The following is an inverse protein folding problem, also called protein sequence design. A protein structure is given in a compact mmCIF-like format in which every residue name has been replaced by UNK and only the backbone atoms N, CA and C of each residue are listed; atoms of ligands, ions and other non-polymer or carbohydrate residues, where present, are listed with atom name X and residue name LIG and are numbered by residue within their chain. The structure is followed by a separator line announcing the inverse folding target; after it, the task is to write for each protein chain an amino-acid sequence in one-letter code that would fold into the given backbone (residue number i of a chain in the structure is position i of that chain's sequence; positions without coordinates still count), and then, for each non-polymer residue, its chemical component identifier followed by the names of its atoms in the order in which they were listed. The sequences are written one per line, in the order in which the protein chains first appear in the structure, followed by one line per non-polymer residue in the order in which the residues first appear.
data_IF_189879046007
#
_entry.id   IF_189879046007
#
_cell.length_a   1.000
_cell.length_b   1.000
_cell.length_c   1.000
_cell.angle_alpha   90.00
_cell.angle_beta   90.00
_cell.angle_gamma   90.00
#
_symmetry.space_group_name_H-M   'P 1'
#
loop_
_entity.id
_entity.type
_entity.pdbx_description
1 polymer ?
#
# COMPACT_ATOMS: atom_id res chain seq x y z
N UNK A 1 4.73 5.78 -19.63
CA UNK A 1 5.31 5.54 -18.45
C UNK A 1 4.98 6.22 -17.08
N UNK A 2 5.26 7.67 -17.44
CA UNK A 2 5.38 8.55 -16.47
C UNK A 2 3.71 9.01 -16.20
N UNK A 3 3.03 9.39 -16.91
CA UNK A 3 1.44 9.35 -16.45
C UNK A 3 0.50 8.26 -16.32
N UNK A 4 1.17 6.76 -15.91
CA UNK A 4 0.58 6.03 -15.55
C UNK A 4 0.93 6.02 -13.60
N UNK A 5 2.08 6.12 -13.75
CA UNK A 5 2.52 6.37 -12.69
C UNK A 5 1.51 7.95 -11.83
N UNK A 6 1.73 8.77 -11.99
CA UNK A 6 1.27 9.54 -12.00
C UNK A 6 -0.58 9.89 -11.20
N UNK A 7 -1.45 9.43 -11.97
CA UNK A 7 -2.51 8.64 -12.34
C UNK A 7 -2.77 7.68 -10.93
N UNK A 8 -1.67 6.65 -10.97
CA UNK A 8 -2.06 5.52 -9.70
C UNK A 8 -1.39 6.60 -8.61
N UNK A 9 -0.37 6.72 -8.46
CA UNK A 9 0.10 8.50 -7.49
C UNK A 9 -1.16 9.06 -6.67
N UNK A 10 -1.96 9.43 -7.59
CA UNK A 10 -2.88 10.35 -7.43
C UNK A 10 -4.12 9.41 -6.91
N UNK A 11 -4.44 8.35 -7.33
CA UNK A 11 -5.17 7.71 -6.65
C UNK A 11 -4.97 7.30 -5.15
N UNK A 12 -4.20 6.51 -4.59
CA UNK A 12 -3.55 6.37 -3.20
C UNK A 12 -3.36 7.71 -2.85
N UNK A 13 -2.96 8.63 -3.57
CA UNK A 13 -2.66 10.04 -2.45
C UNK A 13 -4.32 10.91 -1.98
N UNK A 14 -5.13 10.10 -3.18
CA UNK A 14 -7.10 10.43 -2.98
C UNK A 14 -7.33 9.44 -1.21
N UNK A 15 -6.70 8.21 -1.45
CA UNK A 15 -7.59 7.73 -0.70
C UNK A 15 -6.77 8.02 0.78
N UNK A 16 -5.08 8.19 1.03
CA UNK A 16 -4.82 9.01 1.88
C UNK A 16 -5.33 9.90 2.96
N UNK A 17 -5.51 10.64 2.12
CA UNK A 17 -6.90 12.26 2.12
C UNK A 17 -7.52 12.14 2.80
N UNK A 18 -8.32 11.00 1.90
CA UNK A 18 -9.84 10.54 2.90
C UNK A 18 -10.40 9.93 4.16
N UNK A 19 -8.78 9.21 4.17
CA UNK A 19 -9.03 8.26 5.54
C UNK A 19 -9.17 9.42 6.84
N UNK A 20 -10.15 9.18 7.37
CA UNK A 20 -10.07 9.06 8.86
C UNK A 20 -9.34 8.86 9.94
N UNK A 21 -8.80 7.52 9.94
CA UNK A 21 -8.59 6.30 10.63
C UNK A 21 -6.91 6.94 11.06
N UNK A 22 -6.08 6.46 11.87
CA UNK A 22 -4.88 6.86 11.84
C UNK A 22 -4.45 6.20 12.81
N UNK A 23 -3.75 5.18 12.68
CA UNK A 23 -2.19 4.13 13.41
C UNK A 23 -0.85 4.47 13.06
N UNK A 24 -0.39 5.48 14.29
CA UNK A 24 0.64 6.21 14.39
C UNK A 24 1.77 5.73 14.88
N UNK A 25 1.73 4.31 15.46
CA UNK A 25 2.67 3.50 15.67
C UNK A 25 2.84 2.37 15.00
N UNK A 26 2.00 1.85 13.84
CA UNK A 26 2.09 1.07 12.54
C UNK A 26 2.78 1.25 11.40
N UNK A 27 3.77 0.73 11.17
CA UNK A 27 4.84 0.84 10.28
C UNK A 27 5.07 -1.37 9.31
N UNK A 28 5.37 -0.69 8.66
CA UNK A 28 6.14 -1.58 8.17
C UNK A 28 7.24 -2.09 8.51
N UNK A 29 7.79 -3.95 8.62
CA UNK A 29 9.00 -4.33 9.36
C UNK A 29 9.87 -4.91 8.62
N UNK A 30 9.59 -4.63 7.70
CA UNK A 30 10.53 -5.53 6.87
C UNK A 30 11.35 -4.69 5.67
N UNK A 31 12.27 -5.18 5.02
CA UNK A 31 12.93 -4.17 3.82
C UNK A 31 12.03 -4.11 2.32
N UNK A 32 12.27 -2.95 1.85
CA UNK A 32 11.51 -2.97 0.44
C UNK A 32 12.31 -2.63 -0.42
N UNK A 33 13.07 -3.07 -1.12
CA UNK A 33 14.04 -2.50 -2.21
C UNK A 33 13.47 -2.53 -3.41
N UNK A 34 12.18 -3.51 -3.82
CA UNK A 34 11.46 -3.70 -4.90
C UNK A 34 10.12 -3.94 -5.13
N UNK A 35 9.38 -3.57 -5.93
CA UNK A 35 8.00 -4.00 -5.85
C UNK A 35 7.96 -5.57 -6.38
N UNK A 36 7.07 -6.21 -5.87
CA UNK A 36 7.13 -7.79 -5.57
C UNK A 36 7.06 -8.35 -6.94
N UNK A 37 5.58 -7.47 -8.03
CA UNK A 37 5.44 -8.01 -9.35
C UNK A 37 6.37 -7.50 -10.51
N UNK A 38 7.08 -5.88 -10.56
CA UNK A 38 7.80 -5.54 -11.69
C UNK A 38 8.89 -5.28 -11.18
N UNK A 39 9.31 -5.48 -10.13
CA UNK A 39 11.05 -5.26 -9.65
C UNK A 39 11.65 -4.13 -9.95
N UNK A 40 10.66 -2.85 -9.90
CA UNK A 40 11.14 -1.51 -9.68
C UNK A 40 11.62 -0.43 -8.82
N UNK A 41 12.66 -0.45 -7.85
CA UNK A 41 13.19 0.15 -7.16
C UNK A 41 11.82 0.71 -6.36
N UNK A 42 11.93 0.85 -5.07
CA UNK A 42 11.02 1.04 -3.98
C UNK A 42 11.34 2.73 -3.01
N UNK A 43 12.90 2.55 -3.13
CA UNK A 43 13.35 3.75 -2.55
C UNK A 43 12.76 5.35 -2.94
N UNK A 44 12.56 5.37 -3.93
CA UNK A 44 11.60 6.62 -4.39
C UNK A 44 10.17 6.50 -4.81
N UNK A 45 9.50 5.70 -4.28
CA UNK A 45 8.29 5.49 -4.61
C UNK A 45 7.26 6.39 -3.17
N UNK A 46 6.55 7.24 -3.07
CA UNK A 46 6.09 7.68 -2.25
C UNK A 46 4.77 6.92 -0.89
N UNK A 47 4.25 5.46 -2.36
CA UNK A 47 3.68 5.12 -1.38
C UNK A 47 4.36 3.60 -1.78
N UNK A 48 3.57 2.61 -1.07
CA UNK A 48 3.65 1.67 -1.12
C UNK A 48 2.14 0.45 -0.61
N UNK A 49 1.77 -0.21 -1.53
CA UNK A 49 0.61 -1.18 -0.87
C UNK A 49 1.33 -2.90 -0.61
N UNK A 50 0.29 -3.00 0.62
CA UNK A 50 0.81 -4.39 0.87
C UNK A 50 -0.83 -5.10 0.15
N UNK A 51 -0.48 -6.19 -0.59
CA UNK A 51 -1.87 -6.85 -1.00
C UNK A 51 -2.14 -7.02 -2.10
N UNK A 52 -3.09 -8.18 -2.63
CA UNK A 52 -2.62 -8.96 -3.63
C UNK A 52 -2.12 -8.62 -4.87
N UNK A 53 -0.98 -9.69 -5.30
CA UNK A 53 0.16 -9.36 -6.46
C UNK A 53 -0.63 -9.55 -7.75
N UNK A 54 -1.70 -10.57 -7.82
CA UNK A 54 -2.38 -11.19 -9.10
C UNK A 54 -3.86 -11.26 -8.88
N UNK A 55 -4.31 -11.49 -9.96
CA UNK A 55 -5.92 -11.34 -9.97
C UNK A 55 -6.53 -12.98 -9.74
N UNK A 56 -6.13 -13.71 -9.26
CA UNK A 56 -6.84 -14.84 -8.83
C UNK A 56 -7.03 -14.87 -7.87
N UNK A 57 -8.03 -16.38 -7.63
CA UNK A 57 -9.04 -16.66 -5.78
C UNK A 57 -8.43 -16.49 -5.01
N UNK A 58 -7.24 -17.13 -5.14
CA UNK A 58 -6.36 -17.18 -3.48
C UNK A 58 -5.08 -16.39 -4.12
N UNK A 59 -4.80 -14.72 -4.26
CA UNK A 59 -3.77 -13.87 -5.04
C UNK A 59 -2.34 -14.23 -3.32
N UNK A 60 -1.71 -14.22 -4.14
CA UNK A 60 0.08 -13.97 -3.24
C UNK A 60 -0.38 -12.43 -3.45
N UNK A 61 0.13 -12.26 -1.63
CA UNK A 61 0.15 -10.75 -1.29
C UNK A 61 1.73 -10.27 -1.37
N UNK A 62 1.87 -9.58 -1.38
CA UNK A 62 3.19 -9.12 -1.32
C UNK A 62 3.60 -6.84 -1.48
N UNK A 63 4.57 -6.54 -1.59
CA UNK A 63 4.77 -4.80 -1.90
C UNK A 63 4.56 -4.18 -2.96
N UNK A 64 3.83 -3.69 -3.17
CA UNK A 64 3.40 -3.20 -4.87
C UNK A 64 3.56 -1.91 -4.87
N UNK A 65 4.45 -1.56 -6.12
CA UNK A 65 4.14 -0.12 -6.15
C UNK A 65 2.76 0.33 -7.01
N UNK A 66 2.46 1.65 -6.65
CA UNK A 66 1.44 2.57 -7.11
C UNK A 66 1.09 1.84 -8.16
N UNK A 67 1.98 1.35 -9.22
CA UNK A 67 0.96 1.51 -10.78
C UNK A 67 0.55 -0.43 -10.71
N UNK A 68 1.53 -1.14 -10.05
CA UNK A 68 0.94 -2.73 -9.95
C UNK A 68 -0.37 -2.69 -8.61
N UNK A 69 -0.35 -1.55 -7.95
CA UNK A 69 -1.44 -1.82 -6.57
C UNK A 69 -2.31 -1.25 -7.41
N UNK A 70 -2.57 -0.26 -8.41
CA UNK A 70 -3.32 -0.11 -9.26
C UNK A 70 -4.32 -0.88 -10.23
N UNK A 71 -3.58 -2.01 -10.59
CA UNK A 71 -3.98 -3.19 -11.21
C UNK A 71 -4.39 -4.37 -10.27
N UNK A 72 -3.57 -4.48 -9.43
CA UNK A 72 -4.34 -5.76 -8.41
C UNK A 72 -4.85 -5.30 -6.94
N UNK A 73 -4.85 -4.40 -6.48
CA UNK A 73 -4.75 -3.74 -4.92
C UNK A 73 -5.78 -2.36 -5.32
N UNK A 74 -6.52 -1.84 -5.91
CA UNK A 74 -6.92 -0.71 -5.93
C UNK A 74 -7.50 0.12 -4.92
N UNK A 75 -8.38 -1.10 -3.96
CA UNK A 75 -9.47 -0.94 -3.08
C UNK A 75 -8.24 -1.10 -1.92
N UNK A 76 -8.78 -0.14 -0.47
CA UNK A 76 -7.70 -0.23 0.49
C UNK A 76 -8.49 -0.34 1.66
N UNK A 77 -8.19 -1.58 2.30
CA UNK A 77 -9.01 -1.85 3.67
C UNK A 77 -8.88 -2.60 4.50
N UNK A 78 -8.90 -3.13 5.69
CA UNK A 78 -8.39 -3.80 6.73
C UNK A 78 -9.24 -5.59 5.57
N UNK A 79 -7.90 -6.30 5.41
CA UNK A 79 -8.35 -7.65 5.16
C UNK A 79 -8.65 -7.64 3.30
N UNK A 80 -7.85 -6.41 2.84
CA UNK A 80 -7.90 -6.46 1.44
C UNK A 80 -6.52 -6.31 0.92
N UNK A 81 -6.04 -4.57 1.16
CA UNK A 81 -4.69 -4.18 0.79
C UNK A 81 -4.34 -3.28 2.27
N UNK A 82 -3.26 -2.57 2.35
CA UNK A 82 -3.00 -1.72 3.30
C UNK A 82 -1.92 -0.42 2.25
N UNK A 83 -2.51 0.39 2.94
CA UNK A 83 -1.76 1.28 1.97
C UNK A 83 -0.29 1.92 3.41
N UNK A 84 0.64 2.09 2.79
CA UNK A 84 2.05 3.17 3.74
C UNK A 84 2.45 3.94 2.54
N UNK A 85 2.99 4.61 3.27
CA UNK A 85 3.71 6.12 2.85
C UNK A 85 5.12 5.56 3.49
N UNK A 86 6.25 6.64 2.36
CA UNK A 86 7.35 6.47 2.71
C UNK A 86 7.63 7.83 3.88
N UNK A 87 7.96 7.44 4.64
CA UNK A 87 8.79 8.28 5.62
C UNK A 87 10.23 8.41 5.88
N UNK A 88 11.07 7.71 4.50
CA UNK A 88 12.55 8.22 4.54
C UNK A 88 13.19 6.55 5.10
N UNK A 89 12.69 6.43 5.85
CA UNK A 89 13.60 4.69 6.68
C UNK A 89 12.63 3.77 6.95
N UNK A 90 11.01 4.33 6.34
CA UNK A 90 10.39 3.56 7.33
C UNK A 90 8.76 3.79 6.34
N UNK A 91 7.83 2.92 6.50
CA UNK A 91 6.49 2.58 5.62
C UNK A 91 5.46 2.85 6.88
N UNK A 92 5.01 4.24 7.07
CA UNK A 92 3.70 4.32 7.79
C UNK A 92 2.71 3.61 7.29
N UNK A 93 1.76 3.23 8.14
CA UNK A 93 0.54 2.56 7.76
C UNK A 93 -0.42 3.93 7.67
N UNK A 94 -0.75 3.87 6.39
CA UNK A 94 -2.22 5.36 6.34
C UNK A 94 -3.36 5.46 5.86
N UNK A 95 -3.57 4.47 5.40
CA UNK A 95 -4.92 3.61 5.21
C UNK A 95 -5.05 1.89 5.19
N UNK A 96 -6.17 1.30 5.60
CA UNK A 96 -6.48 0.04 5.42
C UNK A 96 -5.80 -0.51 6.60
N UNK A 97 -5.95 -0.24 8.05
CA UNK A 97 -5.26 -1.11 8.63
C UNK A 97 -6.29 -1.65 9.47
N UNK A 98 -6.11 -2.49 10.68
CA UNK A 98 -7.09 -2.93 11.42
C UNK A 98 -8.41 -1.24 11.79
N UNK A 99 -9.77 -1.87 11.82
CA UNK A 99 -10.51 -1.15 12.73
C UNK A 99 -10.25 -0.76 14.17
N UNK A 100 -10.69 -0.15 14.53
CA UNK A 100 -10.46 0.62 16.38
C UNK A 100 -10.60 -0.19 17.29
N UNK A 101 -11.47 -1.18 16.64
CA UNK A 101 -11.98 -2.31 18.04
C UNK A 101 -11.68 -3.72 17.48
N UNK A 102 -10.57 -3.78 16.70
CA UNK A 102 -9.80 -5.02 16.43
C UNK A 102 -9.16 -5.55 17.50
N UNK A 103 -8.92 -4.75 18.41
CA UNK A 103 -8.31 -5.34 20.09
C UNK A 103 -9.00 -5.76 20.34
N UNK A 104 -10.34 -6.83 20.73
CA UNK A 104 -11.29 -7.48 21.17
C UNK A 104 -10.41 -9.11 21.26
N UNK A 105 -9.77 -9.49 22.35
CA UNK A 105 -9.81 -10.45 23.11
C UNK A 105 -8.31 -11.84 22.29
#
# INVERSE_FOLDING_TARGET
MKRKHDEAEEHFANIERAEQSKWPNDQWHGEIDNCDVCSRPMHSERYMVDGPAEGTSDPRWGNLCVVCALKYSPTIGWGKAQLYRNAGDKWALVAGGPPRNASVE
#
